data_IF_253772583947
#
_entry.id   IF_253772583947
#
_cell.length_a   1.000
_cell.length_b   1.000
_cell.length_c   1.000
_cell.angle_alpha   90.00
_cell.angle_beta   90.00
_cell.angle_gamma   90.00
#
_symmetry.space_group_name_H-M   'P 1'
#
loop_
_entity.id
_entity.type
_entity.pdbx_description
1 polymer ?
#
# COMPACT_ATOMS: atom_id res chain seq x y z
N UNK A 1 -42.28 43.26 3.61
CA UNK A 1 -41.92 43.54 2.35
C UNK A 1 -40.65 43.86 1.99
N UNK A 2 -39.71 43.06 1.92
CA UNK A 2 -38.26 43.63 1.48
C UNK A 2 -38.65 43.83 -0.29
N UNK A 3 -38.27 44.75 -1.33
CA UNK A 3 -38.40 44.63 -2.23
C UNK A 3 -36.87 44.34 -3.03
N UNK A 4 -36.45 43.03 -3.63
CA UNK A 4 -35.34 43.01 -3.70
C UNK A 4 -35.15 43.13 -5.11
N UNK A 5 -33.96 44.32 -5.91
CA UNK A 5 -33.79 45.21 -6.88
C UNK A 5 -33.63 44.02 -7.81
N UNK A 6 -34.12 43.75 -8.90
CA UNK A 6 -33.85 42.40 -9.77
C UNK A 6 -32.49 42.95 -10.51
N UNK A 7 -32.35 44.43 -10.82
CA UNK A 7 -31.13 44.79 -11.60
C UNK A 7 -29.74 44.76 -11.32
N UNK A 8 -29.57 44.59 -9.58
CA UNK A 8 -28.79 44.30 -9.09
C UNK A 8 -28.48 42.98 -8.92
N UNK A 9 -29.16 41.88 -8.59
CA UNK A 9 -29.11 40.33 -8.95
C UNK A 9 -29.00 40.39 -10.16
N UNK A 10 -29.29 40.29 -11.36
CA UNK A 10 -28.48 40.47 -12.47
C UNK A 10 -27.23 40.41 -12.87
N UNK A 11 -26.88 42.07 -12.52
CA UNK A 11 -25.59 42.71 -12.90
C UNK A 11 -24.04 41.53 -11.96
N UNK A 12 -24.75 40.92 -10.61
CA UNK A 12 -24.09 40.02 -9.88
C UNK A 12 -23.94 39.01 -10.38
N UNK A 13 -24.59 38.14 -10.93
CA UNK A 13 -25.06 36.99 -11.73
C UNK A 13 -24.23 37.21 -12.82
N UNK A 14 -24.11 38.00 -13.56
CA UNK A 14 -23.24 38.52 -14.90
C UNK A 14 -21.93 38.33 -14.42
N UNK A 15 -21.42 39.13 -13.30
CA UNK A 15 -20.30 39.41 -12.32
C UNK A 15 -19.67 38.14 -12.66
N UNK A 16 -20.73 37.28 -11.63
CA UNK A 16 -20.54 35.39 -11.67
C UNK A 16 -20.06 35.00 -12.39
N UNK A 17 -20.85 35.00 -13.56
CA UNK A 17 -20.77 33.95 -15.26
C UNK A 17 -19.63 34.35 -15.46
N UNK A 18 -19.15 35.84 -15.82
CA UNK A 18 -17.95 36.28 -16.22
C UNK A 18 -16.90 35.73 -15.55
N UNK A 19 -17.21 36.38 -14.35
CA UNK A 19 -15.54 35.35 -12.95
C UNK A 19 -15.23 33.79 -13.21
N UNK A 20 -16.70 33.06 -13.71
CA UNK A 20 -16.53 31.60 -13.98
C UNK A 20 -15.82 30.92 -15.37
N UNK A 21 -16.63 31.87 -16.24
CA UNK A 21 -15.96 31.85 -17.48
C UNK A 21 -14.60 32.02 -17.89
N UNK A 22 -14.18 33.18 -17.14
CA UNK A 22 -12.33 33.56 -17.03
C UNK A 22 -11.78 32.90 -16.47
N UNK A 23 -12.27 31.87 -15.00
CA UNK A 23 -11.37 31.12 -14.58
C UNK A 23 -11.61 29.88 -14.90
N UNK A 24 -12.46 29.54 -15.82
CA UNK A 24 -12.40 27.95 -16.76
C UNK A 24 -12.05 27.96 -18.06
N UNK A 25 -11.64 29.08 -18.19
CA UNK A 25 -10.71 29.40 -19.59
C UNK A 25 -9.47 29.75 -19.18
N UNK A 26 -9.05 30.49 -18.02
CA UNK A 26 -7.52 29.75 -17.49
C UNK A 26 -7.17 28.61 -17.03
N UNK A 27 -8.49 28.27 -16.15
CA UNK A 27 -7.87 26.57 -15.98
C UNK A 27 -7.43 25.27 -17.59
N UNK A 28 -8.64 25.80 -18.26
CA UNK A 28 -8.30 25.33 -19.70
C UNK A 28 -7.14 25.85 -20.36
N UNK A 29 -6.73 26.89 -20.27
CA UNK A 29 -5.70 27.43 -21.06
C UNK A 29 -4.24 27.22 -19.71
N UNK A 30 -4.38 26.86 -18.71
CA UNK A 30 -3.06 26.76 -18.11
C UNK A 30 -2.94 24.93 -18.05
N UNK A 31 -3.70 24.83 -18.32
CA UNK A 31 -3.93 23.09 -18.64
C UNK A 31 -3.40 22.66 -20.41
N UNK A 32 -3.93 23.36 -21.13
CA UNK A 32 -3.28 23.63 -22.87
C UNK A 32 -1.92 23.90 -22.93
N UNK A 33 -1.35 25.32 -22.30
CA UNK A 33 -0.17 25.53 -22.27
C UNK A 33 1.53 24.97 -21.76
N UNK A 34 0.65 24.34 -20.27
CA UNK A 34 2.08 23.82 -19.34
C UNK A 34 2.69 22.45 -20.24
N UNK A 35 3.65 22.84 -21.19
CA UNK A 35 4.46 21.28 -21.65
C UNK A 35 4.54 20.42 -20.65
N UNK A 36 4.25 19.37 -20.62
CA UNK A 36 4.46 18.21 -19.52
C UNK A 36 5.53 17.53 -19.48
N UNK A 37 6.58 18.40 -19.00
CA UNK A 37 8.01 17.63 -19.03
C UNK A 37 8.25 16.66 -17.80
N UNK A 38 7.52 15.61 -18.40
CA UNK A 38 7.74 14.23 -17.77
C UNK A 38 8.58 13.61 -18.43
N UNK A 39 9.89 12.71 -18.09
CA UNK A 39 10.73 12.38 -18.51
C UNK A 39 10.00 10.94 -19.03
N UNK A 40 10.07 10.70 -20.63
CA UNK A 40 9.68 10.08 -21.59
C UNK A 40 8.56 10.07 -21.82
N UNK A 41 7.53 11.00 -21.33
CA UNK A 41 6.60 10.94 -21.86
C UNK A 41 6.73 11.62 -23.30
N UNK A 42 5.73 11.33 -23.91
CA UNK A 42 5.20 11.57 -25.66
C UNK A 42 3.97 11.66 -25.72
N UNK A 43 3.57 13.48 -26.26
CA UNK A 43 2.04 13.44 -26.00
C UNK A 43 1.74 13.01 -27.84
N UNK A 44 2.24 12.85 -28.71
CA UNK A 44 2.82 12.26 -30.07
C UNK A 44 3.43 10.98 -30.05
N UNK A 45 3.33 9.90 -28.98
CA UNK A 45 3.70 9.17 -29.34
C UNK A 45 2.24 7.95 -29.53
N UNK A 46 2.33 7.28 -30.12
CA UNK A 46 1.11 5.36 -30.63
C UNK A 46 2.25 4.47 -30.24
N UNK A 47 1.03 3.44 -30.01
CA UNK A 47 1.55 2.68 -29.37
C UNK A 47 0.41 1.46 -30.15
N UNK A 48 0.74 0.64 -30.13
CA UNK A 48 -0.32 -0.67 -30.01
C UNK A 48 -0.70 -1.49 -28.93
N UNK A 49 -2.08 -2.30 -28.70
CA UNK A 49 -2.82 -2.66 -27.48
C UNK A 49 -1.71 -3.59 -27.27
N UNK A 50 -1.22 -4.63 -28.24
CA UNK A 50 -0.23 -5.61 -27.78
C UNK A 50 1.17 -4.91 -27.01
N UNK A 51 1.79 -4.02 -27.70
CA UNK A 51 2.87 -2.83 -26.99
C UNK A 51 2.29 -2.66 -25.46
N UNK A 52 1.55 -1.88 -25.14
CA UNK A 52 0.62 -2.07 -24.33
C UNK A 52 0.20 -2.96 -23.02
N UNK A 53 0.17 -3.82 -23.67
CA UNK A 53 -0.29 -5.42 -22.64
C UNK A 53 1.09 -6.08 -22.31
N UNK A 54 2.03 -5.48 -23.37
CA UNK A 54 3.79 -6.29 -22.96
C UNK A 54 4.44 -5.83 -22.02
N UNK A 55 4.20 -4.54 -22.19
CA UNK A 55 5.07 -3.60 -21.39
C UNK A 55 4.06 -3.73 -19.68
N UNK A 56 2.82 -3.64 -19.65
CA UNK A 56 2.32 -3.73 -18.50
C UNK A 56 2.27 -5.06 -17.73
N UNK A 57 1.98 -6.22 -18.56
CA UNK A 57 2.46 -7.62 -18.01
C UNK A 57 3.48 -7.71 -17.27
N UNK A 58 4.90 -7.01 -17.79
CA UNK A 58 6.37 -7.04 -17.63
C UNK A 58 6.34 -6.11 -16.04
N UNK A 59 6.00 -5.29 -16.05
CA UNK A 59 5.24 -4.70 -14.61
C UNK A 59 4.33 -6.06 -13.49
N UNK A 60 3.57 -6.44 -14.25
CA UNK A 60 2.73 -7.21 -13.57
C UNK A 60 3.42 -8.57 -12.86
N UNK A 61 4.62 -8.96 -13.65
CA UNK A 61 5.61 -10.12 -13.50
C UNK A 61 6.53 -9.73 -12.39
N UNK A 62 7.06 -8.53 -12.47
CA UNK A 62 8.34 -8.53 -12.72
C UNK A 62 8.46 -7.31 -10.90
N UNK A 63 7.60 -6.25 -11.01
CA UNK A 63 7.38 -5.65 -9.77
C UNK A 63 6.22 -5.69 -8.38
N UNK A 64 5.34 -6.10 -9.19
CA UNK A 64 4.11 -6.77 -8.36
C UNK A 64 4.26 -7.37 -7.60
N UNK A 65 4.84 -8.36 -8.23
CA UNK A 65 5.06 -9.91 -7.25
C UNK A 65 6.43 -9.61 -5.69
N UNK A 66 6.77 -8.62 -6.43
CA UNK A 66 8.43 -7.83 -5.34
C UNK A 66 7.23 -7.16 -4.06
N UNK A 67 6.43 -6.76 -4.77
CA UNK A 67 5.83 -5.65 -3.65
C UNK A 67 4.83 -6.50 -3.12
N UNK A 68 4.18 -7.11 -3.30
CA UNK A 68 3.10 -8.04 -2.77
C UNK A 68 4.22 -9.08 -1.77
N UNK A 69 5.40 -9.52 -2.04
CA UNK A 69 6.44 -10.12 -1.02
C UNK A 69 6.95 -9.50 0.02
N UNK A 70 7.30 -7.93 -0.22
CA UNK A 70 7.79 -7.13 0.92
C UNK A 70 6.46 -7.01 1.69
N UNK A 71 5.09 -6.25 0.91
CA UNK A 71 4.17 -6.26 2.17
C UNK A 71 3.70 -7.64 2.83
N UNK A 72 3.67 -8.75 2.59
CA UNK A 72 3.58 -10.61 3.27
C UNK A 72 4.72 -9.85 4.32
N UNK A 73 6.31 -9.57 4.17
CA UNK A 73 6.78 -9.34 5.30
C UNK A 73 6.77 -8.63 6.41
N UNK A 74 6.43 -7.48 5.91
CA UNK A 74 5.63 -6.64 6.73
C UNK A 74 4.28 -7.19 7.96
N UNK A 75 3.38 -8.07 7.24
CA UNK A 75 2.63 -8.83 7.79
C UNK A 75 3.13 -9.68 8.81
N UNK A 76 4.00 -10.46 8.34
CA UNK A 76 4.59 -11.12 9.67
C UNK A 76 5.45 -10.58 10.53
N UNK A 77 5.91 -9.37 10.25
CA UNK A 77 6.35 -8.58 11.44
C UNK A 77 5.42 -8.63 12.54
N UNK A 78 4.39 -7.90 12.19
CA UNK A 78 3.29 -7.16 13.06
C UNK A 78 2.82 -8.54 13.50
N UNK A 79 2.44 -9.98 13.07
CA UNK A 79 1.80 -11.34 13.51
C UNK A 79 3.21 -11.78 14.52
N UNK A 80 4.07 -11.62 14.57
CA UNK A 80 5.04 -12.50 15.02
C UNK A 80 5.01 -12.37 16.35
N UNK A 81 4.17 -11.39 17.18
CA UNK A 81 4.18 -11.50 18.08
C UNK A 81 3.27 -12.65 19.34
N UNK A 82 2.22 -12.58 18.24
CA UNK A 82 1.23 -13.35 18.80
C UNK A 82 2.12 -14.76 18.83
N UNK A 83 3.15 -15.53 18.06
CA UNK A 83 3.37 -16.45 17.92
C UNK A 83 4.78 -16.53 18.96
N UNK A 84 5.65 -15.75 19.51
CA UNK A 84 5.91 -15.24 20.39
C UNK A 84 5.02 -15.36 21.78
N UNK A 85 4.00 -14.65 21.78
CA UNK A 85 3.10 -15.39 23.03
C UNK A 85 3.15 -16.93 23.17
N UNK A 86 2.94 -17.52 22.40
CA UNK A 86 2.68 -19.04 22.32
C UNK A 86 3.89 -19.67 23.26
N UNK A 87 5.06 -19.08 22.29
CA UNK A 87 6.52 -19.40 22.98
C UNK A 87 6.86 -19.61 24.41
N UNK A 88 5.98 -18.31 25.05
CA UNK A 88 6.14 -18.45 26.43
C UNK A 88 7.10 -16.98 26.67
N UNK A 89 6.77 -16.02 25.52
CA UNK A 89 7.77 -14.26 25.97
C UNK A 89 7.14 -14.07 27.03
N UNK A 90 5.80 -14.38 27.41
CA UNK A 90 5.38 -13.39 28.90
C UNK A 90 5.69 -13.96 30.14
N UNK A 91 6.24 -14.91 29.93
CA UNK A 91 7.05 -15.58 31.26
C UNK A 91 8.38 -15.41 31.20
N UNK A 92 9.26 -15.26 30.33
CA UNK A 92 10.71 -15.41 29.84
C UNK A 92 11.01 -13.99 30.13
N UNK A 93 10.48 -12.36 29.81
CA UNK A 93 10.44 -11.32 30.32
C UNK A 93 10.10 -10.59 31.02
N UNK A 94 8.77 -11.43 32.25
CA UNK A 94 8.35 -10.91 32.93
C UNK A 94 6.89 -9.96 32.98
N UNK A 95 6.11 -10.01 32.07
CA UNK A 95 5.51 -8.91 31.16
C UNK A 95 3.93 -9.73 31.67
N UNK A 96 3.17 -8.73 32.12
CA UNK A 96 1.66 -9.48 32.17
C UNK A 96 0.70 -8.79 30.97
N UNK A 97 -0.29 -9.34 30.55
CA UNK A 97 -1.27 -9.03 29.05
C UNK A 97 -1.40 -7.64 29.14
N UNK A 98 -1.97 -6.60 30.29
CA UNK A 98 -1.62 -5.57 30.28
C UNK A 98 -0.72 -5.11 29.46
N UNK A 99 0.98 -5.29 29.41
CA UNK A 99 1.58 -4.70 29.16
C UNK A 99 1.90 -5.13 27.63
N UNK A 100 1.16 -6.12 27.29
CA UNK A 100 1.35 -6.58 25.91
C UNK A 100 0.41 -5.29 24.74
N UNK A 101 -0.91 -5.63 25.76
CA UNK A 101 -2.11 -4.53 24.56
C UNK A 101 -1.23 -2.96 25.07
N UNK A 102 -0.70 -2.75 25.79
CA UNK A 102 0.36 -1.15 25.92
C UNK A 102 1.38 -1.03 24.85
N UNK A 103 1.53 -2.39 24.77
CA UNK A 103 3.20 -2.14 23.52
C UNK A 103 2.56 -2.51 21.98
N UNK A 104 1.52 -3.18 21.96
CA UNK A 104 0.43 -3.00 20.71
C UNK A 104 0.14 -1.67 20.66
N UNK A 105 -0.38 -1.32 21.51
CA UNK A 105 -0.84 0.13 21.36
C UNK A 105 -0.13 1.38 20.87
N UNK A 106 1.65 1.02 21.66
CA UNK A 106 2.65 2.03 21.82
C UNK A 106 3.09 1.92 19.58
N UNK A 107 2.63 0.42 19.23
CA UNK A 107 2.86 0.25 17.82
C UNK A 107 2.04 1.04 17.13
N UNK A 108 0.80 1.34 17.41
CA UNK A 108 -0.61 1.95 16.47
C UNK A 108 -0.31 3.46 16.83
N UNK A 109 0.22 3.94 17.98
CA UNK A 109 0.77 5.05 18.20
C UNK A 109 1.87 5.10 17.20
N UNK A 110 2.40 4.77 17.46
CA UNK A 110 4.20 5.32 16.39
C UNK A 110 3.73 4.73 14.56
N UNK A 111 2.58 4.15 14.41
CA UNK A 111 2.56 4.20 12.88
C UNK A 111 1.93 5.57 12.60
N UNK A 112 0.75 5.52 13.53
CA UNK A 112 0.04 6.92 13.16
C UNK A 112 0.79 8.40 13.46
N UNK A 113 1.63 8.49 14.05
CA UNK A 113 2.50 9.87 14.22
C UNK A 113 3.33 9.69 12.54
N UNK A 114 4.26 8.74 12.45
CA UNK A 114 5.05 8.53 11.16
C UNK A 114 4.03 8.59 9.70
N UNK A 115 3.16 7.89 9.56
CA UNK A 115 2.23 7.88 8.31
C UNK A 115 1.75 9.12 7.09
N UNK A 116 1.73 10.00 8.49
CA UNK A 116 1.75 11.67 7.50
C UNK A 116 3.15 12.39 7.31
N UNK A 117 4.10 12.14 8.00
CA UNK A 117 5.31 12.62 7.67
C UNK A 117 5.67 11.96 6.73
N UNK A 118 5.86 10.64 6.91
CA UNK A 118 6.21 9.34 5.75
C UNK A 118 6.20 9.53 4.74
N UNK A 119 4.58 9.55 4.15
CA UNK A 119 4.47 10.18 3.07
C UNK A 119 4.62 11.43 2.31
N UNK A 120 4.87 12.16 2.88
CA UNK A 120 5.44 13.52 2.58
C UNK A 120 6.91 13.63 2.28
N UNK A 121 7.59 12.63 3.02
CA UNK A 121 9.11 12.62 2.52
C UNK A 121 9.16 11.70 1.59
N UNK A 122 8.83 10.57 1.65
CA UNK A 122 8.33 9.95 0.55
C UNK A 122 8.04 10.25 -1.36
N UNK A 123 7.32 11.06 -0.99
CA UNK A 123 6.97 12.12 -2.36
C UNK A 123 8.33 13.19 -2.58
N UNK A 124 9.42 13.06 -1.97
CA UNK A 124 10.10 14.38 -2.14
C UNK A 124 11.44 13.41 -2.49
N UNK A 125 11.45 11.91 -1.86
CA UNK A 125 13.06 11.57 -1.66
C UNK A 125 12.95 10.49 -2.63
N UNK A 126 11.65 10.05 -3.24
CA UNK A 126 11.05 8.88 -4.03
C UNK A 126 10.91 7.48 -3.29
N UNK A 127 9.65 6.78 -3.01
CA UNK A 127 9.09 5.75 -2.65
C UNK A 127 10.20 4.67 -2.84
N UNK A 128 11.12 4.70 -4.20
CA UNK A 128 11.89 3.50 -4.06
C UNK A 128 13.37 3.68 -3.27
N UNK A 129 13.54 4.73 -2.87
CA UNK A 129 14.43 4.89 -1.91
C UNK A 129 14.05 4.52 -0.70
N UNK A 130 13.31 5.59 -0.26
CA UNK A 130 12.69 5.44 1.21
C UNK A 130 12.25 4.71 1.66
N UNK A 131 11.18 3.52 0.92
CA UNK A 131 10.62 2.70 1.44
C UNK A 131 11.50 1.44 2.04
N UNK A 132 12.42 1.42 1.12
CA UNK A 132 13.35 0.30 1.14
C UNK A 132 13.85 0.45 2.41
N UNK A 133 14.51 1.69 3.09
CA UNK A 133 15.50 2.12 4.22
C UNK A 133 14.30 1.80 5.51
N UNK A 134 13.12 2.64 4.80
CA UNK A 134 12.49 2.13 6.09
C UNK A 134 12.09 0.75 6.76
N UNK A 135 12.01 -0.38 5.33
CA UNK A 135 12.18 -1.92 5.76
C UNK A 135 13.67 -2.19 6.14
N UNK A 136 14.75 -1.58 5.92
CA UNK A 136 16.09 -1.85 6.65
C UNK A 136 15.96 -1.64 7.92
N UNK A 137 15.61 -0.30 8.18
CA UNK A 137 15.73 0.14 9.46
C UNK A 137 14.67 -0.81 10.49
N UNK A 138 13.44 -0.96 10.16
CA UNK A 138 12.20 -1.47 11.04
C UNK A 138 12.40 -3.39 10.87
N UNK A 139 13.33 -3.54 10.34
CA UNK A 139 13.74 -4.64 9.99
C UNK A 139 14.74 -5.08 11.39
N UNK A 140 15.84 -4.00 11.66
CA UNK A 140 16.42 -3.83 12.72
C UNK A 140 16.12 -3.65 14.05
N UNK A 141 14.54 -2.93 14.20
CA UNK A 141 14.63 -2.58 15.35
C UNK A 141 13.43 -4.47 15.31
N UNK A 142 13.38 -5.26 14.49
CA UNK A 142 12.09 -6.30 14.26
C UNK A 142 13.84 -7.42 15.25
N UNK A 143 14.60 -7.60 14.42
CA UNK A 143 15.67 -8.19 15.31
C UNK A 143 16.26 -8.22 16.63
N UNK A 144 16.22 -6.66 16.86
CA UNK A 144 16.65 -6.56 18.44
C UNK A 144 15.65 -6.98 19.12
N UNK A 145 14.26 -7.21 18.98
CA UNK A 145 13.11 -8.12 20.08
C UNK A 145 13.76 -8.92 20.45
N UNK A 146 14.68 -10.11 19.76
CA UNK A 146 15.81 -11.08 20.52
C UNK A 146 15.93 -11.00 21.70
N UNK A 147 16.78 -9.62 21.97
CA UNK A 147 17.41 -9.43 23.00
C UNK A 147 16.45 -8.26 24.26
N UNK A 148 15.01 -8.86 24.12
CA UNK A 148 14.03 -8.45 25.37
C UNK A 148 14.25 -8.39 26.31
N UNK A 149 14.82 -7.53 27.98
CA UNK A 149 14.92 -7.78 29.00
C UNK A 149 13.76 -7.56 29.80
N UNK A 150 12.40 -6.84 29.61
CA UNK A 150 11.57 -6.44 30.31
C UNK A 150 10.14 -5.82 29.44
N UNK A 151 9.69 -4.75 30.16
CA UNK A 151 8.29 -3.58 29.81
C UNK A 151 8.78 -2.71 28.99
N UNK A 152 9.85 -2.04 29.53
CA UNK A 152 10.48 -0.80 28.67
C UNK A 152 11.03 -1.48 27.45
N UNK A 153 11.83 -2.40 27.57
CA UNK A 153 12.42 -2.70 25.70
C UNK A 153 11.39 -2.88 25.29
N UNK A 154 10.05 -3.80 25.41
CA UNK A 154 9.28 -4.33 24.73
C UNK A 154 8.50 -2.77 24.24
N UNK A 155 8.31 -2.05 25.25
CA UNK A 155 7.51 -0.53 24.33
C UNK A 155 7.81 0.19 23.72
N UNK A 156 9.84 0.38 23.91
CA UNK A 156 10.38 0.69 22.74
C UNK A 156 10.36 0.03 21.66
N UNK A 157 10.86 -1.03 21.12
CA UNK A 157 10.91 -1.98 20.44
C UNK A 157 9.68 -1.87 19.14
N UNK A 158 8.27 -1.89 20.30
CA UNK A 158 7.41 -2.09 18.86
C UNK A 158 6.57 -0.27 19.07
N UNK A 159 7.11 0.70 19.85
CA UNK A 159 6.73 2.04 19.07
C UNK A 159 7.86 2.29 18.24
N UNK A 160 9.09 1.63 17.71
CA UNK A 160 9.85 2.00 17.22
C UNK A 160 10.04 1.14 15.65
N UNK A 161 9.31 0.33 15.73
CA UNK A 161 8.89 -1.11 14.22
C UNK A 161 7.90 0.12 13.94
N UNK A 162 6.38 0.07 14.73
CA UNK A 162 5.41 0.67 14.61
C UNK A 162 5.70 2.15 13.16
N UNK A 163 6.81 3.24 14.36
CA UNK A 163 6.91 4.39 13.63
C UNK A 163 7.98 3.94 12.67
N UNK A 164 8.42 3.01 12.18
CA UNK A 164 9.28 2.86 10.99
C UNK A 164 8.27 2.27 9.56
N UNK A 165 7.37 1.47 10.20
CA UNK A 165 6.06 1.39 9.43
C UNK A 165 5.06 1.84 8.58
N UNK A 166 4.74 3.18 9.32
CA UNK A 166 3.54 3.80 8.88
C UNK A 166 3.84 4.54 8.12
N UNK A 167 4.44 4.70 7.04
CA UNK A 167 4.77 5.52 5.87
C UNK A 167 4.75 3.99 4.79
N UNK A 168 4.61 2.82 4.84
CA UNK A 168 5.02 2.31 4.09
C UNK A 168 4.03 1.41 3.32
N UNK A 169 2.31 1.21 3.56
CA UNK A 169 1.49 0.81 2.48
C UNK A 169 0.97 2.18 1.72
N UNK A 170 1.12 3.32 2.23
CA UNK A 170 0.73 4.00 1.54
C UNK A 170 1.90 4.86 0.39
N UNK A 171 3.11 4.82 1.01
CA UNK A 171 4.23 4.71 0.17
C UNK A 171 4.10 3.76 -1.28
N UNK A 172 4.15 2.60 -1.33
CA UNK A 172 3.63 1.71 -2.25
C UNK A 172 2.47 2.15 -3.23
N UNK A 173 1.26 2.29 -2.59
CA UNK A 173 0.07 2.89 -3.30
C UNK A 173 0.76 3.61 -4.30
N UNK A 174 1.23 4.80 -3.76
CA UNK A 174 2.06 6.04 -4.32
C UNK A 174 3.00 5.32 -5.65
N UNK A 175 3.86 4.50 -4.78
CA UNK A 175 4.49 3.58 -6.12
C UNK A 175 4.17 3.09 -7.17
N UNK A 176 2.79 2.47 -7.06
CA UNK A 176 2.78 1.51 -7.91
C UNK A 176 1.47 2.63 -8.81
N UNK A 177 1.06 3.64 -8.34
CA UNK A 177 0.52 4.58 -9.49
C UNK A 177 1.09 5.18 -10.51
N UNK A 178 2.77 4.84 -10.26
CA UNK A 178 3.20 5.53 -11.25
C UNK A 178 3.78 4.69 -12.80
N UNK A 179 3.07 3.04 -12.15
CA UNK A 179 3.00 2.20 -13.17
C UNK A 179 1.80 2.17 -13.86
N UNK A 180 0.89 2.19 -13.32
CA UNK A 180 -0.65 1.78 -13.81
C UNK A 180 -1.78 2.68 -13.97
N UNK A 181 -2.69 2.35 -14.87
CA UNK A 181 -3.99 3.58 -14.27
C UNK A 181 -4.83 3.61 -13.59
N UNK A 182 -6.14 4.43 -13.33
CA UNK A 182 -6.84 4.09 -12.52
C UNK A 182 -7.31 3.10 -12.03
N UNK A 183 -8.07 2.52 -13.35
CA UNK A 183 -8.78 1.66 -13.79
C UNK A 183 -8.18 0.20 -13.24
N UNK A 184 -6.91 0.14 -13.44
CA UNK A 184 -6.04 -1.35 -13.05
C UNK A 184 -5.50 -1.12 -11.62
N UNK A 185 -5.31 -0.23 -11.24
CA UNK A 185 -4.81 0.00 -9.92
C UNK A 185 -5.51 -0.51 -8.99
N UNK A 186 -7.21 -0.59 -9.17
CA UNK A 186 -7.74 -1.14 -8.00
C UNK A 186 -7.76 -2.59 -7.80
N UNK A 187 -7.71 -3.52 -8.87
CA UNK A 187 -6.99 -4.78 -9.01
C UNK A 187 -5.85 -5.25 -8.50
N UNK A 188 -5.05 -4.44 -9.02
CA UNK A 188 -3.55 -4.31 -8.00
C UNK A 188 -3.39 -4.26 -6.86
N UNK A 189 -4.43 -3.52 -6.43
CA UNK A 189 -4.63 -3.17 -4.78
C UNK A 189 -5.24 -4.25 -3.81
N UNK A 190 -6.33 -5.24 -4.84
CA UNK A 190 -6.86 -6.00 -4.37
C UNK A 190 -5.47 -7.50 -4.11
N UNK A 191 -5.28 -7.62 -5.21
CA UNK A 191 -3.68 -8.11 -4.95
C UNK A 191 -2.58 -8.25 -3.87
N UNK A 192 -2.21 -6.29 -4.03
CA UNK A 192 -1.46 -6.44 -2.93
C UNK A 192 -2.14 -6.67 -1.70
N UNK A 193 -3.42 -6.41 -1.15
CA UNK A 193 -4.22 -7.10 0.09
C UNK A 193 -4.20 -8.16 0.59
N UNK A 194 -4.36 -9.03 -0.99
CA UNK A 194 -4.74 -10.14 -0.60
C UNK A 194 -3.47 -11.06 -0.26
N UNK A 195 -2.12 -10.48 -0.09
CA UNK A 195 -0.80 -11.08 0.85
C UNK A 195 -1.18 -10.39 2.10
N UNK A 196 -1.92 -9.99 2.89
CA UNK A 196 -2.33 -10.58 4.38
C UNK A 196 -2.79 -11.82 4.50
N UNK A 197 -3.52 -12.29 3.66
CA UNK A 197 -4.26 -13.77 3.78
C UNK A 197 -2.68 -14.69 3.47
N UNK A 198 -1.85 -14.54 2.84
CA UNK A 198 -0.42 -15.29 2.38
C UNK A 198 0.14 -14.81 3.12
N UNK A 199 0.26 -14.25 3.89
CA UNK A 199 1.39 -13.79 5.35
C UNK A 199 0.30 -14.77 6.58
N UNK A 200 -0.74 -14.76 6.69
CA UNK A 200 -1.64 -15.55 7.89
C UNK A 200 -1.32 -17.12 7.18
N UNK A 201 -1.45 -17.23 6.53
CA UNK A 201 -1.23 -18.81 5.49
C UNK A 201 0.22 -19.63 6.45
N UNK A 202 1.13 -19.06 5.89
CA UNK A 202 2.63 -18.75 5.79
C UNK A 202 2.95 -18.80 7.31
N UNK A 203 2.45 -17.70 8.05
CA UNK A 203 2.80 -17.55 9.32
C UNK A 203 2.96 -18.39 10.43
N UNK A 204 2.11 -19.01 10.48
CA UNK A 204 1.78 -20.69 11.53
C UNK A 204 3.07 -21.27 11.32
N UNK A 205 3.09 -21.86 9.68
CA UNK A 205 4.11 -22.81 9.52
C UNK A 205 5.38 -22.38 9.86
N UNK A 206 5.71 -21.35 9.31
CA UNK A 206 7.28 -20.30 9.66
C UNK A 206 7.61 -20.38 11.30
N UNK A 207 6.95 -19.77 11.83
CA UNK A 207 6.63 -19.61 13.37
C UNK A 207 6.94 -20.87 14.38
N UNK A 208 6.20 -22.47 13.72
CA UNK A 208 6.41 -23.99 14.21
C UNK A 208 7.86 -24.32 13.48
N UNK A 209 8.53 -23.50 12.67
CA UNK A 209 9.87 -24.17 12.04
C UNK A 209 10.66 -23.36 12.83
N UNK A 210 10.67 -22.27 13.24
CA UNK A 210 11.76 -21.02 14.07
C UNK A 210 11.45 -21.60 15.65
N UNK A 211 10.42 -21.74 16.08
CA UNK A 211 10.67 -22.19 17.49
C UNK A 211 10.95 -23.48 17.96
N UNK A 212 10.62 -24.06 16.88
CA UNK A 212 11.20 -25.89 17.15
C UNK A 212 13.11 -25.88 17.50
N UNK A 213 13.85 -24.48 16.98
CA UNK A 213 15.20 -24.12 17.07
C UNK A 213 15.58 -23.85 18.26
N UNK A 214 14.33 -23.62 19.34
CA UNK A 214 14.43 -23.22 20.91
C UNK A 214 15.42 -24.08 21.85
N UNK A 215 16.23 -23.78 22.55
CA UNK A 215 17.68 -24.33 23.01
C UNK A 215 18.66 -24.52 22.37
N UNK A 216 18.86 -24.66 21.19
CA UNK A 216 20.02 -24.10 20.18
C UNK A 216 20.67 -22.99 20.87
N UNK A 217 22.04 -22.99 21.04
CA UNK A 217 23.02 -21.60 21.41
C UNK A 217 22.45 -20.82 22.18
N UNK A 218 21.70 -21.52 23.44
CA UNK A 218 21.07 -20.67 24.58
C UNK A 218 19.85 -19.92 24.70
N UNK A 219 19.64 -19.69 23.01
CA UNK A 219 18.14 -19.09 22.45
C UNK A 219 17.17 -20.00 22.64
N UNK A 220 16.26 -19.54 23.17
CA UNK A 220 14.56 -19.41 23.09
C UNK A 220 14.03 -18.99 21.93
N UNK A 221 12.87 -19.87 21.66
CA UNK A 221 12.20 -20.01 19.83
C UNK A 221 11.85 -18.85 19.71
N UNK A 222 10.63 -18.10 20.30
CA UNK A 222 10.37 -16.91 20.11
C UNK A 222 12.03 -15.53 19.90
N UNK A 223 13.14 -15.86 20.43
CA UNK A 223 14.36 -15.05 20.16
C UNK A 223 14.87 -15.46 18.56
N UNK A 224 14.82 -16.67 18.62
CA UNK A 224 15.26 -17.66 17.07
C UNK A 224 13.91 -16.51 16.02
N UNK A 225 12.76 -16.47 16.13
CA UNK A 225 11.90 -16.38 15.77
C UNK A 225 12.35 -14.66 15.32
N UNK A 226 12.45 -13.83 16.19
CA UNK A 226 12.61 -12.41 16.11
C UNK A 226 14.04 -12.19 15.20
N UNK A 227 14.51 -12.47 15.79
CA UNK A 227 16.08 -12.60 14.90
C UNK A 227 16.23 -13.14 13.41
N UNK A 228 15.42 -13.86 13.27
CA UNK A 228 15.63 -14.99 11.66
C UNK A 228 14.55 -13.53 10.90
N UNK A 229 13.38 -13.79 10.99
CA UNK A 229 12.34 -13.12 10.67
C UNK A 229 12.74 -11.54 10.15
N UNK A 230 13.29 -10.99 11.47
CA UNK A 230 14.06 -9.74 11.48
C UNK A 230 14.96 -9.11 10.50
N UNK A 231 15.93 -10.52 10.39
CA UNK A 231 17.31 -10.40 9.37
C UNK A 231 16.94 -10.47 7.93
N UNK A 232 15.48 -11.72 7.77
CA UNK A 232 15.25 -11.79 6.33
C UNK A 232 14.61 -10.07 5.98
N UNK A 233 13.69 -9.66 7.05
CA UNK A 233 12.95 -8.42 6.36
C UNK A 233 13.83 -7.34 5.96
N UNK A 234 15.55 -6.85 7.10
CA UNK A 234 16.34 -6.01 6.50
C UNK A 234 16.97 -6.60 5.68
N UNK A 235 17.05 -7.65 5.28
CA UNK A 235 17.92 -8.59 4.16
C UNK A 235 16.81 -8.25 2.62
N UNK A 236 15.26 -8.25 2.92
CA UNK A 236 14.68 -7.52 1.68
C UNK A 236 14.70 -6.19 1.18
N UNK A 237 14.93 -5.56 2.40
CA UNK A 237 14.66 -4.16 2.37
C UNK A 237 16.11 -4.15 1.63
N UNK A 238 17.44 -4.95 2.29
CA UNK A 238 18.42 -4.43 1.01
C UNK A 238 18.16 -4.76 -0.53
N UNK A 239 17.51 -5.65 -0.88
CA UNK A 239 17.38 -6.32 -1.93
C UNK A 239 15.99 -5.52 -2.75
N UNK A 240 15.02 -5.15 -2.17
CA UNK A 240 14.63 -3.80 -2.61
C UNK A 240 14.81 -2.88 -2.88
N UNK A 241 15.96 -2.27 -2.23
CA UNK A 241 17.13 -1.09 -2.36
C UNK A 241 18.06 -0.99 -3.28
N UNK A 242 18.24 -2.25 -3.83
CA UNK A 242 19.09 -2.66 -5.36
C UNK A 242 18.07 -3.27 -6.50
N UNK A 243 16.41 -3.65 -5.92
CA UNK A 243 16.00 -3.92 -7.12
C UNK A 243 14.56 -2.92 -7.74
N UNK A 244 14.20 -2.15 -7.24
CA UNK A 244 13.15 -1.26 -7.36
C UNK A 244 13.39 0.16 -7.80
N UNK A 245 13.13 0.25 -9.21
CA UNK A 245 13.32 1.25 -10.49
C UNK A 245 13.14 2.66 -9.86
N UNK A 246 13.60 3.54 -9.79
CA UNK A 246 12.80 4.95 -9.86
C UNK A 246 12.06 5.38 -10.31
N UNK A 247 11.44 4.51 -11.89
CA UNK A 247 10.57 4.70 -12.49
C UNK A 247 10.47 4.38 -13.32
N UNK A 248 9.58 4.11 -14.58
CA UNK A 248 9.66 3.42 -15.56
C UNK A 248 11.02 3.69 -16.65
N UNK A 249 11.46 5.31 -17.08
CA UNK A 249 12.00 6.03 -18.04
C UNK A 249 13.35 6.43 -17.04
N UNK A 250 13.74 6.15 -15.51
CA UNK A 250 15.01 6.57 -14.57
C UNK A 250 15.18 5.16 -14.53
N UNK A 251 16.42 4.38 -15.38
CA UNK A 251 16.89 3.24 -14.95
C UNK A 251 17.22 3.18 -13.46
N UNK A 252 17.95 2.32 -13.06
CA UNK A 252 18.99 2.20 -11.83
C UNK A 252 20.11 2.01 -11.76
N UNK A 253 21.00 2.97 -11.91
CA UNK A 253 22.65 2.83 -11.49
C UNK A 253 22.69 2.29 -10.64
N UNK A 254 23.66 1.35 -10.75
CA UNK A 254 24.28 0.79 -9.54
C UNK A 254 25.59 -0.08 -10.20
N UNK A 255 27.02 0.60 -9.28
CA UNK A 255 28.54 0.62 -9.57
C UNK A 255 28.65 1.02 -10.18
N UNK A 256 28.22 1.75 -11.49
CA UNK A 256 28.20 2.46 -12.76
C UNK A 256 27.99 2.12 -14.07
N UNK A 257 26.79 0.48 -13.85
CA UNK A 257 26.01 0.12 -14.61
C UNK A 257 24.81 0.28 -14.32
N UNK A 258 24.27 0.51 -15.55
CA UNK A 258 22.31 0.93 -15.66
C UNK A 258 21.98 -0.17 -15.78
N UNK A 259 21.10 -0.63 -14.85
CA UNK A 259 20.08 -1.62 -14.72
C UNK A 259 18.70 -1.16 -15.54
N UNK A 260 18.91 -1.64 -16.90
CA UNK A 260 17.03 -0.79 -17.91
C UNK A 260 16.75 -1.87 -16.82
N UNK A 261 15.31 -1.98 -16.30
CA UNK A 261 14.37 -3.36 -16.13
C UNK A 261 13.50 -2.61 -17.81
N UNK A 262 12.96 -1.75 -18.44
CA UNK A 262 12.34 -1.44 -19.04
C UNK A 262 12.99 -0.86 -20.37
N UNK A 263 12.77 -1.11 -21.90
CA UNK A 263 13.19 -0.46 -22.51
C UNK A 263 12.73 0.66 -22.76
N UNK A 264 13.64 1.60 -23.79
CA UNK A 264 13.09 2.92 -23.56
C UNK A 264 11.50 2.92 -24.47
N UNK A 265 11.24 2.39 -25.37
CA UNK A 265 9.83 2.38 -25.81
C UNK A 265 8.85 1.87 -24.42
N UNK A 266 9.06 0.99 -23.90
CA UNK A 266 8.28 0.22 -22.95
C UNK A 266 8.27 1.62 -21.79
N UNK A 267 9.28 1.91 -21.36
CA UNK A 267 9.28 3.25 -20.30
C UNK A 267 8.37 4.18 -20.84
N UNK A 268 8.40 4.59 -21.99
CA UNK A 268 7.76 5.68 -22.68
C UNK A 268 5.80 5.44 -23.24
N UNK A 269 5.95 4.17 -22.98
CA UNK A 269 4.61 3.56 -23.32
C UNK A 269 4.06 3.57 -22.19
N UNK A 270 4.52 3.36 -20.97
CA UNK A 270 4.06 2.98 -19.42
C UNK A 270 3.85 4.39 -19.14
N UNK A 271 4.59 5.22 -19.14
CA UNK A 271 4.65 6.80 -18.32
C UNK A 271 3.63 7.37 -19.33
N UNK A 272 3.16 7.28 -20.64
CA UNK A 272 2.57 8.24 -21.50
C UNK A 272 1.10 7.85 -21.28
N UNK A 273 0.84 6.15 -21.09
CA UNK A 273 -0.92 6.23 -20.93
C UNK A 273 -1.00 6.12 -19.20
N UNK A 274 0.11 6.33 -18.40
CA UNK A 274 -0.50 7.16 -16.96
C UNK A 274 -0.89 8.48 -17.13
N UNK A 275 0.03 9.45 -17.70
CA UNK A 275 -0.44 10.85 -17.69
C UNK A 275 -1.34 11.16 -19.18
N UNK A 276 -1.60 9.87 -19.47
CA UNK A 276 -2.80 10.53 -20.34
C UNK A 276 -4.12 10.15 -19.76
N UNK A 277 -4.17 8.88 -19.40
CA UNK A 277 -5.39 8.68 -18.27
C UNK A 277 -5.72 9.74 -16.94
N UNK A 278 -4.55 10.26 -16.65
CA UNK A 278 -4.77 11.69 -15.06
C UNK A 278 -3.64 12.79 -15.21
N UNK A 279 -4.22 13.43 -16.30
CA UNK A 279 -2.88 15.09 -16.32
C UNK A 279 -2.24 15.23 -15.31
N UNK A 280 -3.37 15.19 -14.06
CA UNK A 280 -2.93 16.12 -12.45
C UNK A 280 -1.69 15.19 -12.36
N UNK A 281 -1.03 13.70 -12.66
CA UNK A 281 -0.16 13.24 -12.15
C UNK A 281 1.16 13.96 -12.16
N UNK A 282 1.12 14.37 -13.73
CA UNK A 282 1.98 15.07 -14.23
C UNK A 282 2.72 16.54 -13.40
N UNK A 283 1.54 17.56 -13.34
CA UNK A 283 1.51 18.10 -12.08
C UNK A 283 2.02 18.28 -10.69
N UNK A 284 1.84 16.66 -9.91
CA UNK A 284 1.52 16.56 -8.95
C UNK A 284 3.15 15.98 -8.74
N UNK A 285 3.85 15.68 -9.87
CA UNK A 285 5.19 15.09 -9.03
C UNK A 285 6.50 15.96 -8.58
N UNK A 286 6.95 15.58 -7.45
CA UNK A 286 7.88 16.27 -7.52
C UNK A 286 7.10 17.46 -6.24
N UNK A 287 6.40 18.18 -6.14
CA UNK A 287 6.12 19.16 -5.75
C UNK A 287 5.61 18.58 -3.82
N UNK A 288 5.91 19.39 -2.60
CA UNK A 288 6.16 19.09 -1.66
C UNK A 288 4.44 18.95 -1.42
N UNK A 289 3.98 18.87 -0.40
CA UNK A 289 2.81 18.66 0.29
C UNK A 289 2.43 19.92 1.11
N UNK A 290 1.56 20.43 0.78
CA UNK A 290 1.94 21.77 1.42
C UNK A 290 0.29 21.94 3.02
N UNK A 291 0.84 22.24 4.30
CA UNK A 291 0.05 22.23 5.09
C UNK A 291 -1.09 22.48 4.62
N UNK A 292 -1.83 23.61 4.17
CA UNK A 292 -3.11 23.99 3.25
C UNK A 292 -3.80 22.95 3.35
N UNK A 293 -2.97 22.09 2.20
CA UNK A 293 -3.90 20.80 1.77
C UNK A 293 -4.65 20.25 2.76
N UNK A 294 -3.41 19.96 3.43
CA UNK A 294 -3.79 18.99 4.86
C UNK A 294 -5.18 19.57 5.68
N UNK A 295 -5.11 21.22 6.10
CA UNK A 295 -6.28 21.80 6.71
C UNK A 295 -7.63 21.68 5.82
N UNK A 296 -7.26 21.44 4.61
CA UNK A 296 -8.53 21.52 3.27
C UNK A 296 -9.51 20.37 3.58
N UNK A 297 -8.45 18.74 3.60
CA UNK A 297 -8.85 17.74 4.05
C UNK A 297 -9.70 17.75 5.00
N UNK A 298 -9.30 18.38 6.38
CA UNK A 298 -10.25 18.16 7.47
C UNK A 298 -10.88 18.92 7.53
N UNK A 299 -11.46 19.85 6.55
CA UNK A 299 -12.24 20.31 6.48
C UNK A 299 -13.67 19.54 5.47
N UNK A 300 -13.25 18.28 4.84
CA UNK A 300 -13.95 18.19 4.44
C UNK A 300 -15.31 16.78 5.29
N UNK A 301 -16.45 17.50 5.61
CA UNK A 301 -16.96 16.76 6.40
C UNK A 301 -17.25 15.00 5.98
N UNK A 302 -17.10 14.85 4.58
CA UNK A 302 -17.58 13.14 4.11
C UNK A 302 -16.47 12.53 4.50
N UNK A 303 -15.23 12.80 5.19
CA UNK A 303 -14.59 12.24 5.21
C UNK A 303 -14.56 11.93 6.82
N UNK A 304 -15.18 12.51 7.57
CA UNK A 304 -15.57 11.79 9.24
C UNK A 304 -16.79 10.69 9.01
N UNK A 305 -18.02 10.64 7.95
CA UNK A 305 -18.23 9.55 7.84
C UNK A 305 -17.66 8.24 7.52
N UNK A 306 -16.81 8.46 6.61
CA UNK A 306 -15.83 7.05 6.32
C UNK A 306 -15.02 7.06 7.64
N UNK A 307 -14.64 7.93 8.25
CA UNK A 307 -13.68 7.19 9.29
C UNK A 307 -14.38 6.45 10.60
N UNK A 308 -16.03 7.13 10.56
CA UNK A 308 -16.37 6.46 11.96
C UNK A 308 -16.75 5.10 11.26
N UNK A 309 -16.91 4.82 9.84
CA UNK A 309 -17.41 3.62 9.33
C UNK A 309 -16.02 2.59 9.50
N UNK A 310 -15.11 3.10 9.40
CA UNK A 310 -13.71 2.71 8.62
C UNK A 310 -13.25 2.21 10.80
N UNK A 311 -13.50 2.97 11.65
CA UNK A 311 -13.05 2.77 13.00
C UNK A 311 -14.18 1.68 13.59
N UNK A 312 -15.14 1.73 13.43
CA UNK A 312 -16.21 0.59 13.89
C UNK A 312 -16.11 -1.01 12.82
N UNK A 313 -15.77 -0.74 11.81
CA UNK A 313 -15.30 -2.02 11.40
C UNK A 313 -13.86 -2.66 11.71
N UNK A 314 -13.00 -2.12 11.96
CA UNK A 314 -11.45 -2.07 12.38
C UNK A 314 -11.46 -2.99 13.60
N UNK A 315 -12.06 -1.98 14.78
CA UNK A 315 -12.37 -2.52 15.99
C UNK A 315 -12.60 -4.03 16.63
N UNK A 316 -13.14 -5.19 15.86
CA UNK A 316 -13.00 -6.33 15.83
C UNK A 316 -11.76 -7.03 15.55
N UNK A 317 -10.91 -6.82 14.38
CA UNK A 317 -9.84 -7.35 13.97
C UNK A 317 -8.80 -7.45 14.55
N UNK A 318 -8.26 -6.28 15.28
CA UNK A 318 -6.73 -6.39 15.81
C UNK A 318 -7.09 -7.45 17.28
N UNK A 319 -7.82 -7.60 17.70
CA UNK A 319 -7.81 -8.33 19.27
C UNK A 319 -7.59 -9.71 18.92
N UNK A 320 -8.29 -9.91 17.28
CA UNK A 320 -8.64 -11.43 17.24
C UNK A 320 -6.85 -12.20 16.40
N UNK A 321 -6.48 -10.60 15.74
CA UNK A 321 -5.04 -10.99 15.36
C UNK A 321 -3.94 -10.97 16.24
N UNK A 322 -3.98 -10.75 17.44
CA UNK A 322 -2.89 -10.94 18.47
C UNK A 322 -3.32 -12.20 19.34
N UNK A 323 -4.84 -12.24 19.80
CA UNK A 323 -4.55 -13.34 20.28
C UNK A 323 -5.46 -14.88 19.97
N UNK A 324 -5.20 -14.52 18.70
CA UNK A 324 -6.22 -16.20 18.13
C UNK A 324 -5.50 -17.33 18.33
N UNK A 325 -4.11 -17.04 18.27
CA UNK A 325 -3.15 -18.50 18.22
C UNK A 325 -3.84 -18.45 20.22
N UNK A 326 -3.20 -18.21 21.19
CA UNK A 326 -3.27 -17.85 22.53
C UNK A 326 -4.41 -18.61 22.75
N UNK A 327 -5.96 -18.13 22.59
CA UNK A 327 -7.40 -18.79 22.36
C UNK A 327 -6.88 -20.25 22.22
N UNK A 328 -7.03 -20.51 21.12
CA UNK A 328 -6.62 -21.77 20.75
C UNK A 328 -5.80 -22.63 21.15
N UNK A 329 -4.76 -22.02 21.99
CA UNK A 329 -3.87 -22.59 23.17
C UNK A 329 -4.61 -22.97 24.68
N UNK A 330 -5.68 -21.88 24.49
CA UNK A 330 -6.59 -21.92 25.68
C UNK A 330 -7.25 -23.22 26.01
N UNK A 331 -7.48 -23.32 24.81
CA UNK A 331 -8.72 -24.84 24.30
C UNK A 331 -8.09 -26.46 24.93
N UNK A 332 -6.91 -26.01 25.05
CA UNK A 332 -6.45 -27.64 25.73
C UNK A 332 -5.45 -28.32 24.36
N UNK A 333 -5.27 -27.08 23.53
CA UNK A 333 -4.30 -27.65 22.11
C UNK A 333 -2.49 -27.16 22.88
N UNK A 334 -1.97 -27.79 22.10
CA UNK A 334 -0.35 -27.38 21.99
C UNK A 334 -0.29 -26.44 21.13
N UNK A 335 1.00 -25.61 21.40
CA UNK A 335 1.23 -24.14 21.03
C UNK A 335 1.71 -24.61 19.24
N UNK A 336 2.31 -25.83 19.47
CA UNK A 336 2.21 -25.72 17.34
C UNK A 336 1.19 -26.35 16.86
N UNK A 337 -0.07 -26.75 17.58
CA UNK A 337 -0.94 -26.88 16.96
C UNK A 337 -1.93 -25.79 17.16
N UNK A 338 -1.92 -24.62 17.58
CA UNK A 338 -2.32 -23.27 18.06
C UNK A 338 -1.97 -22.61 16.55
N UNK A 339 -0.42 -22.64 16.58
CA UNK A 339 0.05 -21.70 15.39
C UNK A 339 -0.42 -22.43 13.61
N UNK A 340 -0.69 -23.82 13.95
CA UNK A 340 -0.84 -24.76 12.80
C UNK A 340 -2.34 -24.34 12.55
N UNK A 341 -3.39 -24.42 13.42
CA UNK A 341 -4.86 -23.24 13.19
C UNK A 341 -4.71 -22.54 12.80
N UNK A 342 -4.29 -21.62 13.15
CA UNK A 342 -4.49 -19.91 12.79
C UNK A 342 -3.79 -20.05 11.05
N UNK A 343 -2.70 -20.85 10.46
CA UNK A 343 -2.18 -20.73 9.32
C UNK A 343 -3.48 -21.63 8.22
N UNK A 344 -4.26 -22.45 8.63
CA UNK A 344 -5.48 -23.12 8.00
C UNK A 344 -6.73 -22.24 7.80
N UNK A 345 -7.13 -21.04 8.93
CA UNK A 345 -8.00 -19.81 8.91
C UNK A 345 -7.29 -18.97 7.93
N UNK A 346 -6.07 -18.41 7.11
CA UNK A 346 -5.55 -17.56 6.50
C UNK A 346 -6.28 -18.45 5.15
N UNK A 347 -5.55 -19.36 4.75
CA UNK A 347 -6.09 -20.36 3.48
C UNK A 347 -7.97 -20.42 3.18
N UNK A 348 -8.74 -20.70 4.55
CA UNK A 348 -10.09 -20.37 4.58
C UNK A 348 -10.49 -19.35 3.92
N UNK A 349 -9.79 -18.01 4.55
CA UNK A 349 -9.98 -16.43 4.41
C UNK A 349 -10.12 -16.15 3.07
N UNK A 350 -8.61 -17.08 2.20
CA UNK A 350 -8.47 -16.76 0.70
C UNK A 350 -9.78 -17.15 -0.28
N UNK A 351 -10.14 -18.45 -0.06
CA UNK A 351 -10.52 -19.39 -0.14
C UNK A 351 -12.28 -18.60 -0.28
N UNK A 352 -12.68 -18.14 0.40
CA UNK A 352 -13.91 -17.09 1.19
C UNK A 352 -13.89 -15.62 0.67
N UNK A 353 -12.71 -15.20 0.12
CA UNK A 353 -12.96 -13.92 -0.62
C UNK A 353 -12.64 -14.13 -2.34
N UNK A 354 -12.23 -15.27 -2.43
CA UNK A 354 -12.31 -15.66 -3.87
C UNK A 354 -13.86 -16.12 -4.29
N UNK A 355 -14.28 -16.59 -3.34
CA UNK A 355 -15.66 -17.41 -3.55
C UNK A 355 -16.85 -15.88 -3.73
N UNK A 356 -16.76 -14.95 -2.51
CA UNK A 356 -17.21 -14.01 -2.49
C UNK A 356 -16.95 -12.81 -3.38
N UNK A 357 -15.69 -13.04 -4.07
CA UNK A 357 -15.38 -12.14 -5.82
C UNK A 357 -16.18 -12.98 -6.64
N UNK A 358 -16.12 -14.21 -6.60
CA UNK A 358 -16.95 -15.01 -7.40
C UNK A 358 -18.73 -14.63 -7.35
N UNK A 359 -19.13 -14.29 -5.86
CA UNK A 359 -20.40 -13.81 -6.26
C UNK A 359 -21.00 -12.97 -6.15
N UNK A 360 -19.74 -11.64 -6.13
CA UNK A 360 -20.20 -10.56 -6.61
C UNK A 360 -20.11 -9.72 -7.93
N UNK A 361 -19.15 -10.72 -8.78
CA UNK A 361 -18.50 -10.59 -9.95
C UNK A 361 -19.64 -11.27 -10.49
N UNK A 362 -20.34 -10.61 -10.96
CA UNK A 362 -21.36 -11.16 -11.76
C UNK A 362 -21.04 -11.21 -13.64
N UNK A 363 -20.30 -12.31 -13.13
CA UNK A 363 -19.24 -11.78 -14.88
C UNK A 363 -18.63 -10.47 -15.34
N UNK A 364 -17.28 -10.43 -15.87
CA UNK A 364 -17.41 -9.20 -16.65
C UNK A 364 -17.53 -9.48 -18.02
N UNK A 365 -18.84 -9.15 -17.76
CA UNK A 365 -19.73 -8.66 -18.64
C UNK A 365 -19.43 -6.92 -18.59
N UNK A 366 -18.20 -6.82 -18.83
CA UNK A 366 -17.52 -5.00 -18.48
C UNK A 366 -18.21 -4.27 -19.02
N UNK A 367 -18.33 -2.88 -18.60
CA UNK A 367 -19.05 -1.94 -19.05
C UNK A 367 -18.16 -1.63 -20.47
N UNK A 368 -17.66 -2.28 -21.17
CA UNK A 368 -17.23 -2.47 -22.58
C UNK A 368 -18.58 -2.91 -23.59
N UNK A 369 -19.47 -3.64 -22.96
CA UNK A 369 -20.86 -3.80 -23.85
C UNK A 369 -21.78 -2.86 -23.99
N UNK A 370 -22.11 -1.95 -23.16
CA UNK A 370 -22.94 -0.87 -23.40
C UNK A 370 -22.63 0.42 -24.64
N UNK A 371 -21.54 0.15 -25.28
CA UNK A 371 -21.62 0.77 -26.28
C UNK A 371 -21.32 0.43 -27.48
N UNK A 372 -22.21 -0.84 -27.84
CA UNK A 372 -22.56 -0.99 -29.86
C UNK A 372 -23.65 -0.48 -29.85
N UNK A 373 -23.63 0.91 -30.10
CA UNK A 373 -25.06 1.61 -31.10
C UNK A 373 -25.10 0.66 -31.73
N UNK A 374 -26.67 0.60 -32.08
CA UNK A 374 -27.38 -0.27 -33.06
C UNK A 374 -26.49 -0.81 -34.23
N UNK A 375 -26.56 -1.53 -35.02
CA UNK A 375 -25.31 -1.39 -35.72
C UNK A 375 -26.31 -1.19 -37.51
N UNK A 376 -27.17 -0.16 -37.51
CA UNK A 376 -27.76 0.16 -38.48
C UNK A 376 -26.93 1.48 -39.35
N UNK A 377 -25.79 2.15 -38.74
CA UNK A 377 -25.38 3.15 -39.40
C UNK A 377 -24.09 3.30 -39.99
N UNK A 378 -23.33 1.88 -40.29
CA UNK A 378 -22.32 1.27 -40.55
C UNK A 378 -22.81 1.12 -42.46
N UNK A 379 -23.81 1.01 -42.82
CA UNK A 379 -24.30 0.51 -44.08
C UNK A 379 -24.24 1.66 -45.39
N UNK A 380 -25.08 3.32 -44.56
CA UNK A 380 -24.61 4.28 -45.66
C UNK A 380 -23.59 5.46 -45.69
N UNK A 381 -22.41 4.50 -45.45
CA UNK A 381 -21.23 6.10 -45.73
C UNK A 381 -20.07 4.95 -46.98
N UNK A 382 -20.68 3.69 -47.38
CA UNK A 382 -20.18 3.09 -48.58
C UNK A 382 -20.50 3.29 -49.94
N UNK A 383 -21.18 4.10 -50.15
CA UNK A 383 -22.27 5.23 -51.45
C UNK A 383 -22.31 6.35 -51.30
N UNK A 384 -22.34 7.10 -51.16
CA UNK A 384 -22.36 8.57 -52.32
C UNK A 384 -20.98 9.28 -52.11
#
# INVERSE_FOLDING_TARGET
MATSNPEKKSQMDIKTQDAKTIRSENESDILAVNVIQVPGYSDTLEYTADEERRARLKVDLVILPFIVLLFCFLQFDRTQIAFALTDGLKKDIHIGTSDVNLAQTLFVVGFIITELPFNMISKVVGPERFLPITMILWGIATWSQAFLKGRSSLFAARFFIGALEGGYIPGFTFYMAKYYINQELALRYAIFWASNSIAGALGGPLAIGLTSLGGRHGLKGWQWLFLIEGALTSFLGIVAFLYLPHGPVRPKSFFGRSWNMFTDREASIIVTRVIRNDRTKAFRQGKAVLPSHLLDTFKDWRLYGHLISAFLSMLMIQPVNTYAPSIIKSLGFSGLQADASCAMSGAVVILAQKLLYRLFDNGDAGIETKFEGPAESRANIAEV
#
